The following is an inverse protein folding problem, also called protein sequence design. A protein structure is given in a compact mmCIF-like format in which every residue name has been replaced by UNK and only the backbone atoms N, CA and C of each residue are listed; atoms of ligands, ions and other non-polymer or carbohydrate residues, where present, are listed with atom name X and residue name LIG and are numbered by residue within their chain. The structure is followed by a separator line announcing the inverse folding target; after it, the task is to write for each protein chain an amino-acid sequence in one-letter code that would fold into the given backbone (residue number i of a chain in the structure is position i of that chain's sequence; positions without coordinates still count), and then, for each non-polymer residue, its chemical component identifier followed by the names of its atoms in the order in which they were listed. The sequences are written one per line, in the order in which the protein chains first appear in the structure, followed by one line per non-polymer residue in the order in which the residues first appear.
data_IF_677489967643
#
_entry.id   IF_677489967643
#
_cell.length_a   1.000
_cell.length_b   1.000
_cell.length_c   1.000
_cell.angle_alpha   90.00
_cell.angle_beta   90.00
_cell.angle_gamma   90.00
#
_symmetry.space_group_name_H-M   'P 1'
#
loop_
_entity.id
_entity.type
_entity.pdbx_description
1 polymer ?
#
# COMPACT_ATOMS: atom_id res chain seq x y z
N UNK A 1 52.91 13.43 -11.12
CA UNK A 1 51.68 12.65 -10.33
C UNK A 1 51.74 11.54 -10.88
N UNK A 2 51.63 10.57 -9.97
CA UNK A 2 51.72 9.05 -10.30
C UNK A 2 50.21 8.81 -10.15
N UNK A 3 49.15 8.19 -10.48
CA UNK A 3 48.17 7.70 -10.62
C UNK A 3 48.20 6.12 -9.49
N UNK A 4 47.49 5.72 -8.87
CA UNK A 4 47.07 4.61 -7.97
C UNK A 4 45.72 4.28 -7.65
N UNK A 5 44.97 3.84 -7.83
CA UNK A 5 43.46 3.72 -7.24
C UNK A 5 43.21 1.93 -7.52
N UNK A 6 43.30 1.11 -6.09
CA UNK A 6 43.20 0.48 -6.13
C UNK A 6 41.76 -0.20 -6.36
N UNK A 7 41.54 -1.74 -6.76
CA UNK A 7 40.59 -2.50 -6.92
C UNK A 7 40.90 -2.87 -6.33
N UNK A 8 39.07 -3.37 -5.64
CA UNK A 8 39.17 -4.23 -4.21
C UNK A 8 37.97 -5.03 -4.61
N UNK A 9 38.55 -6.34 -5.17
CA UNK A 9 37.37 -7.05 -5.31
C UNK A 9 36.81 -8.09 -3.96
N UNK A 10 36.05 -8.06 -3.90
CA UNK A 10 35.01 -8.60 -2.52
C UNK A 10 34.45 -10.08 -3.19
N UNK A 11 35.05 -11.02 -2.56
CA UNK A 11 35.10 -12.43 -3.15
C UNK A 11 34.03 -13.07 -1.89
N UNK A 12 32.84 -14.12 -2.34
CA UNK A 12 32.58 -15.40 -1.81
C UNK A 12 31.15 -14.78 -0.85
N UNK A 13 30.41 -15.59 -0.16
CA UNK A 13 29.71 -16.85 -0.16
C UNK A 13 28.72 -17.69 -0.39
N UNK A 14 28.65 -18.75 -1.21
CA UNK A 14 27.13 -19.39 -1.17
C UNK A 14 27.15 -20.22 -0.33
N UNK A 15 25.92 -20.50 0.70
CA UNK A 15 25.59 -21.42 1.77
C UNK A 15 24.58 -22.23 0.98
N UNK A 16 25.48 -23.78 0.60
CA UNK A 16 24.59 -25.20 0.13
C UNK A 16 23.76 -25.19 1.19
N UNK A 17 22.65 -25.30 0.92
CA UNK A 17 21.06 -25.77 1.63
C UNK A 17 21.38 -27.32 1.51
N UNK A 18 21.88 -27.89 2.77
CA UNK A 18 21.56 -29.08 2.89
C UNK A 18 20.25 -30.03 2.81
N UNK A 19 19.94 -30.99 1.83
CA UNK A 19 18.48 -31.69 2.02
C UNK A 19 18.82 -33.02 2.39
N UNK A 20 18.15 -33.70 3.40
CA UNK A 20 18.10 -34.94 4.17
C UNK A 20 17.16 -35.42 3.04
N UNK A 21 17.49 -36.77 3.23
CA UNK A 21 16.61 -37.87 2.53
C UNK A 21 15.76 -39.25 3.69
N UNK A 22 14.76 -38.93 3.99
CA UNK A 22 14.17 -39.52 4.83
C UNK A 22 13.78 -40.75 4.10
N UNK A 23 14.32 -42.32 4.44
CA UNK A 23 14.06 -43.91 4.34
C UNK A 23 12.85 -43.82 4.03
N UNK A 24 11.89 -44.35 3.25
CA UNK A 24 10.62 -45.28 3.50
C UNK A 24 10.72 -46.72 3.10
N UNK A 25 10.87 -47.44 4.65
CA UNK A 25 11.07 -48.80 4.72
C UNK A 25 9.60 -49.46 4.17
N UNK A 26 9.66 -50.38 3.04
CA UNK A 26 8.61 -51.48 3.17
C UNK A 26 7.73 -52.17 4.19
N UNK A 27 7.06 -52.63 4.45
CA UNK A 27 6.85 -53.42 5.38
C UNK A 27 5.42 -53.77 5.10
N UNK A 28 5.08 -54.92 3.91
CA UNK A 28 4.43 -56.00 4.55
C UNK A 28 2.74 -55.87 4.12
N UNK A 29 2.32 -56.06 4.09
CA UNK A 29 0.52 -56.75 3.27
C UNK A 29 0.42 -57.58 4.34
N UNK A 30 -0.50 -57.71 5.53
CA UNK A 30 -1.58 -58.66 5.37
C UNK A 30 -2.36 -58.01 6.35
N UNK A 31 -3.59 -58.86 6.23
CA UNK A 31 -5.43 -57.81 6.42
C UNK A 31 -5.55 -58.88 8.36
N UNK A 32 -6.36 -58.09 8.44
CA UNK A 32 -7.62 -58.42 9.29
C UNK A 32 -8.42 -56.84 9.95
N UNK A 33 -9.93 -56.93 9.07
CA UNK A 33 -10.94 -56.97 9.31
C UNK A 33 -11.35 -56.36 10.42
N UNK A 34 -12.22 -55.91 9.95
CA UNK A 34 -13.48 -55.52 10.41
C UNK A 34 -14.08 -54.42 12.28
N UNK A 35 -14.71 -53.49 11.89
CA UNK A 35 -15.39 -52.91 13.10
C UNK A 35 -14.13 -51.95 13.37
N UNK A 36 -14.47 -50.26 13.98
CA UNK A 36 -15.49 -49.82 14.64
C UNK A 36 -15.48 -48.27 13.87
N UNK A 37 -16.60 -47.80 13.92
CA UNK A 37 -16.77 -46.43 13.72
C UNK A 37 -16.59 -45.30 12.59
N UNK A 38 -17.48 -45.55 11.42
CA UNK A 38 -17.56 -44.47 10.29
C UNK A 38 -17.85 -43.37 10.25
N UNK A 39 -16.84 -42.44 9.45
CA UNK A 39 -17.24 -41.11 9.35
C UNK A 39 -16.39 -40.09 10.05
N UNK A 40 -14.63 -40.32 10.01
CA UNK A 40 -13.89 -39.26 9.58
C UNK A 40 -14.19 -38.50 8.55
N UNK A 41 -14.98 -37.21 8.58
CA UNK A 41 -14.91 -36.35 7.79
C UNK A 41 -13.73 -35.53 7.56
N UNK A 42 -13.00 -35.68 6.70
CA UNK A 42 -11.65 -34.92 6.99
C UNK A 42 -12.16 -33.57 6.58
N UNK A 43 -12.55 -32.43 7.34
CA UNK A 43 -12.97 -31.38 7.65
C UNK A 43 -11.37 -30.74 6.79
N UNK A 44 -11.19 -31.06 5.46
CA UNK A 44 -10.34 -29.90 4.86
C UNK A 44 -11.36 -28.33 5.60
N UNK A 45 -10.31 -27.61 6.73
CA UNK A 45 -10.50 -26.41 7.12
C UNK A 45 -10.08 -25.83 5.82
N UNK A 46 -11.20 -25.32 5.02
CA UNK A 46 -10.82 -24.25 4.06
C UNK A 46 -10.36 -23.31 4.83
N UNK A 47 -9.71 -22.44 4.98
CA UNK A 47 -9.26 -21.21 5.62
C UNK A 47 -10.08 -20.40 4.99
N UNK A 48 -10.88 -20.04 5.92
CA UNK A 48 -11.75 -18.76 5.54
C UNK A 48 -11.03 -17.71 5.03
N UNK A 49 -11.08 -18.17 3.22
CA UNK A 49 -10.88 -16.89 2.88
C UNK A 49 -12.03 -15.69 3.06
N UNK A 50 -11.65 -15.17 3.79
CA UNK A 50 -13.03 -13.60 3.93
C UNK A 50 -12.43 -13.18 3.07
N UNK A 51 -13.89 -13.17 2.19
CA UNK A 51 -14.11 -12.30 1.21
C UNK A 51 -14.14 -11.29 2.21
N UNK A 52 -12.80 -10.25 1.95
CA UNK A 52 -13.04 -8.91 1.99
C UNK A 52 -14.62 -8.62 1.30
N UNK A 53 -15.60 -8.12 1.60
CA UNK A 53 -16.73 -7.86 0.84
C UNK A 53 -16.35 -6.46 0.54
N UNK A 54 -15.00 -6.31 -0.35
CA UNK A 54 -14.82 -5.09 -0.69
C UNK A 54 -15.66 -4.45 -1.88
N UNK A 55 -16.02 -3.43 -1.78
CA UNK A 55 -16.66 -2.37 -2.68
C UNK A 55 -15.67 -2.07 -3.98
N UNK A 56 -15.85 -2.45 -5.21
CA UNK A 56 -15.69 -1.81 -6.55
C UNK A 56 -15.89 -0.29 -6.86
N UNK A 57 -14.99 0.33 -6.75
CA UNK A 57 -15.34 2.02 -6.85
C UNK A 57 -14.57 2.70 -7.93
N UNK A 58 -14.82 3.52 -8.89
CA UNK A 58 -13.95 4.16 -9.64
C UNK A 58 -13.18 4.93 -8.66
N UNK A 59 -11.62 5.22 -9.35
CA UNK A 59 -10.77 5.83 -8.67
C UNK A 59 -11.10 7.38 -9.02
N UNK A 60 -11.53 7.74 -9.43
CA UNK A 60 -12.18 8.96 -9.69
C UNK A 60 -13.08 9.98 -8.10
N UNK A 61 -13.68 8.52 -7.89
CA UNK A 61 -14.36 8.68 -6.48
C UNK A 61 -13.65 8.46 -5.50
N UNK A 62 -12.36 8.19 -5.28
CA UNK A 62 -11.15 8.06 -4.28
C UNK A 62 -10.89 9.67 -4.03
N UNK A 63 -9.83 10.12 -5.40
CA UNK A 63 -9.85 11.51 -5.67
C UNK A 63 -11.22 12.08 -5.10
N UNK A 64 -11.89 12.19 -5.27
CA UNK A 64 -13.26 13.30 -4.29
C UNK A 64 -13.44 13.51 -3.27
N UNK A 65 -13.47 11.88 -2.76
CA UNK A 65 -13.14 11.25 -1.20
C UNK A 65 -11.92 12.61 -0.53
N UNK A 66 -10.38 12.11 -1.30
CA UNK A 66 -10.00 12.71 -0.51
C UNK A 66 -9.84 14.47 -0.67
N UNK A 67 -10.51 15.08 -1.61
CA UNK A 67 -10.43 16.31 -1.47
C UNK A 67 -11.30 17.12 -0.63
N UNK A 68 -12.49 16.44 -0.59
CA UNK A 68 -13.31 16.29 0.81
C UNK A 68 -12.21 15.81 2.11
N UNK A 69 -11.52 15.28 2.03
CA UNK A 69 -10.82 15.25 3.23
C UNK A 69 -10.20 16.52 3.85
N UNK A 70 -9.03 16.71 2.17
CA UNK A 70 -8.50 18.31 2.07
C UNK A 70 -9.14 19.28 2.98
N UNK A 71 -10.97 20.02 2.05
CA UNK A 71 -11.54 20.53 2.54
C UNK A 71 -12.26 20.69 4.20
N UNK A 72 -12.55 19.51 4.78
CA UNK A 72 -12.33 19.12 6.45
C UNK A 72 -11.44 19.29 7.19
N UNK A 73 -10.55 19.17 6.33
CA UNK A 73 -8.95 19.50 7.59
C UNK A 73 -8.55 21.33 7.28
N UNK A 74 -9.31 21.86 6.17
CA UNK A 74 -8.55 23.38 6.20
C UNK A 74 -9.83 24.13 7.09
N UNK A 75 -11.09 23.52 6.84
CA UNK A 75 -12.04 24.05 7.44
C UNK A 75 -12.40 23.62 9.51
N UNK A 76 -10.84 22.73 9.86
CA UNK A 76 -11.06 22.74 10.90
C UNK A 76 -11.73 20.68 11.43
N UNK A 77 -12.53 20.61 10.94
CA UNK A 77 -12.84 19.01 11.16
C UNK A 77 -12.99 18.43 11.52
N UNK A 78 -11.88 17.96 10.81
CA UNK A 78 -11.04 16.92 11.36
C UNK A 78 -9.71 17.28 12.00
N UNK A 79 -9.52 15.98 13.06
CA UNK A 79 -8.28 15.67 13.56
C UNK A 79 -7.46 14.38 13.20
N UNK A 80 -6.30 14.31 14.09
CA UNK A 80 -5.32 13.20 13.50
C UNK A 80 -6.23 11.84 13.19
N UNK A 81 -6.95 11.40 14.24
CA UNK A 81 -7.76 10.10 13.79
C UNK A 81 -8.97 9.92 12.73
N UNK A 82 -9.18 11.07 12.48
CA UNK A 82 -10.55 11.45 11.47
C UNK A 82 -9.36 11.55 10.11
N UNK A 83 -8.31 11.75 9.85
CA UNK A 83 -7.64 12.01 8.47
C UNK A 83 -7.36 10.95 8.40
N UNK A 84 -6.27 9.90 9.35
CA UNK A 84 -6.06 8.84 9.13
C UNK A 84 -6.81 7.43 8.84
N UNK A 85 -7.99 7.70 9.43
CA UNK A 85 -9.11 6.93 9.37
C UNK A 85 -10.08 6.96 7.63
N UNK A 86 -9.86 8.46 7.18
CA UNK A 86 -9.97 8.48 5.94
C UNK A 86 -8.70 8.32 5.01
N UNK A 87 -7.51 8.43 5.06
CA UNK A 87 -6.80 8.20 4.35
C UNK A 87 -6.41 6.79 3.57
N UNK A 88 -6.52 6.41 4.91
CA UNK A 88 -6.46 4.27 5.11
C UNK A 88 -7.36 4.20 3.88
N UNK A 89 -8.92 4.54 4.15
CA UNK A 89 -9.89 4.48 3.10
C UNK A 89 -9.34 4.80 1.82
N UNK A 90 -8.83 5.93 1.41
CA UNK A 90 -8.70 6.61 -0.12
C UNK A 90 -7.27 6.48 -0.72
N UNK A 91 -5.95 6.97 0.30
CA UNK A 91 -4.59 7.27 -0.47
C UNK A 91 -4.25 5.67 -0.45
N UNK A 92 -4.20 4.61 0.35
CA UNK A 92 -4.12 3.25 0.04
C UNK A 92 -4.55 2.54 -1.30
N UNK A 93 -5.59 2.60 -1.73
CA UNK A 93 -6.59 1.93 -2.67
C UNK A 93 -5.70 2.62 -3.78
N UNK A 94 -5.86 4.03 -3.65
CA UNK A 94 -5.64 5.15 -4.45
C UNK A 94 -3.89 4.76 -5.39
N UNK A 95 -3.40 4.73 -4.28
CA UNK A 95 -1.74 3.99 -4.52
C UNK A 95 -1.66 2.83 -5.11
N UNK A 96 -2.37 2.27 -4.36
CA UNK A 96 -2.15 0.57 -5.00
C UNK A 96 -2.48 0.27 -6.56
N UNK A 97 -4.01 0.80 -6.77
CA UNK A 97 -4.20 1.34 -8.01
C UNK A 97 -3.35 2.15 -9.46
N UNK A 98 -3.13 2.88 -8.70
CA UNK A 98 -1.96 3.55 -9.42
C UNK A 98 -1.03 2.82 -9.27
N UNK A 99 -0.16 1.62 -8.88
CA UNK A 99 1.33 0.65 -8.69
C UNK A 99 0.51 -0.01 -9.74
N UNK A 100 -0.38 -0.88 -9.73
CA UNK A 100 -0.09 -2.23 -10.57
C UNK A 100 -1.56 -2.08 -11.54
N UNK A 101 -1.84 -0.49 -12.06
CA UNK A 101 -2.64 -0.51 -13.22
C UNK A 101 -1.74 -0.79 -14.62
N UNK A 102 -2.13 -2.03 -15.43
CA UNK A 102 -1.88 -2.70 -16.37
C UNK A 102 -1.25 -1.65 -17.85
N UNK A 103 -2.49 -0.68 -17.30
CA UNK A 103 -2.39 0.76 -18.87
C UNK A 103 -1.73 1.58 -18.35
N UNK A 104 -0.71 1.88 -17.11
CA UNK A 104 0.30 2.66 -17.13
C UNK A 104 1.48 3.17 -18.03
N UNK A 105 1.63 4.05 -18.46
CA UNK A 105 2.48 4.49 -19.48
C UNK A 105 3.95 3.95 -18.91
N UNK A 106 5.35 3.50 -19.46
CA UNK A 106 5.92 2.66 -18.81
C UNK A 106 6.76 3.69 -17.86
N UNK A 107 6.55 5.03 -18.14
CA UNK A 107 7.55 6.20 -17.32
C UNK A 107 6.90 7.02 -16.00
N UNK A 108 5.10 5.95 -15.95
CA UNK A 108 4.65 6.55 -14.92
C UNK A 108 5.19 6.91 -13.44
N UNK A 109 5.68 8.16 -12.78
CA UNK A 109 6.24 8.45 -11.52
C UNK A 109 5.68 8.86 -10.83
N UNK A 110 4.33 8.55 -10.90
CA UNK A 110 2.88 9.29 -9.52
C UNK A 110 2.91 8.42 -8.97
N UNK A 111 3.03 7.00 -9.14
CA UNK A 111 2.96 5.92 -7.79
C UNK A 111 3.80 6.70 -6.59
N UNK A 112 5.06 6.92 -7.23
CA UNK A 112 6.54 6.91 -6.15
C UNK A 112 6.42 8.41 -6.02
N UNK A 113 5.69 9.41 -6.35
CA UNK A 113 5.34 10.82 -5.45
C UNK A 113 4.27 10.28 -4.81
N UNK A 114 3.01 10.08 -4.90
CA UNK A 114 1.71 9.47 -4.07
C UNK A 114 2.39 9.04 -2.57
N UNK A 115 3.74 8.27 -3.00
CA UNK A 115 4.47 7.18 -1.82
C UNK A 115 5.19 8.53 -1.17
N UNK A 116 5.68 9.56 -2.11
CA UNK A 116 6.28 10.13 -1.05
C UNK A 116 5.09 11.36 0.06
N UNK A 117 4.31 11.69 -0.55
CA UNK A 117 3.68 12.32 -0.23
C UNK A 117 2.60 11.84 1.46
N UNK A 118 1.88 10.69 0.73
CA UNK A 118 1.66 9.93 2.19
C UNK A 118 2.39 10.00 3.42
N UNK A 119 3.92 9.60 2.90
CA UNK A 119 5.18 9.37 4.20
C UNK A 119 5.24 10.94 4.83
N UNK A 120 5.40 12.01 3.66
CA UNK A 120 5.12 13.28 4.47
C UNK A 120 3.66 13.85 5.29
N UNK A 121 2.63 13.12 4.65
CA UNK A 121 1.05 13.52 5.89
C UNK A 121 1.51 12.32 7.06
N UNK A 122 2.34 11.03 7.04
CA UNK A 122 1.86 10.68 7.94
C UNK A 122 2.91 11.09 9.28
N UNK A 123 4.10 11.44 8.85
CA UNK A 123 4.93 12.80 9.85
C UNK A 123 4.48 13.62 9.94
N UNK A 124 3.61 14.54 9.36
CA UNK A 124 2.76 16.22 9.63
C UNK A 124 1.71 15.57 10.72
N UNK A 125 0.67 14.07 10.64
CA UNK A 125 0.04 13.84 11.49
C UNK A 125 0.75 13.60 12.63
N UNK A 126 1.66 12.91 13.01
CA UNK A 126 2.43 12.77 14.34
C UNK A 126 3.42 13.81 15.14
N UNK A 127 3.24 15.06 13.90
CA UNK A 127 4.41 15.95 14.66
C UNK A 127 3.06 17.01 15.49
N UNK A 128 3.23 17.58 16.58
CA UNK A 128 2.36 18.48 17.24
C UNK A 128 1.90 19.66 16.54
N UNK A 129 2.70 20.31 15.74
CA UNK A 129 2.41 21.36 14.96
C UNK A 129 1.87 20.90 13.49
N UNK A 130 1.56 19.79 13.12
CA UNK A 130 1.03 19.17 12.30
C UNK A 130 -0.49 19.94 11.85
N UNK A 131 -1.56 20.20 12.44
CA UNK A 131 -2.51 21.45 12.37
C UNK A 131 -2.31 22.61 12.26
N UNK A 132 -1.41 23.23 13.33
CA UNK A 132 -1.23 24.48 13.01
C UNK A 132 -0.40 25.53 11.14
N UNK A 133 -1.25 26.30 11.78
CA UNK A 133 -1.46 27.14 10.15
C UNK A 133 0.76 27.50 9.54
N UNK A 134 0.28 26.59 8.04
CA UNK A 134 1.81 26.53 7.77
C UNK A 134 1.46 27.75 6.37
N UNK A 135 2.55 28.30 6.15
CA UNK A 135 3.06 28.61 4.79
C UNK A 135 4.13 28.24 4.35
N UNK A 136 3.61 27.91 2.74
CA UNK A 136 4.57 27.35 2.55
C UNK A 136 5.65 27.96 2.04
N UNK A 137 6.94 27.55 1.31
CA UNK A 137 7.90 28.64 1.59
C UNK A 137 8.35 28.86 -0.05
N UNK A 138 7.36 27.90 -0.74
CA UNK A 138 7.76 27.51 -2.33
C UNK A 138 6.79 28.85 -2.59
N UNK A 139 5.58 28.61 -2.80
CA UNK A 139 4.42 29.06 -3.59
C UNK A 139 4.00 30.24 -2.87
N UNK A 140 3.88 30.45 -1.43
CA UNK A 140 3.95 31.56 -0.46
C UNK A 140 2.22 31.34 -0.11
N UNK A 141 1.73 30.05 -0.48
CA UNK A 141 0.14 29.76 0.00
C UNK A 141 0.13 29.65 1.73
N UNK A 142 -1.06 29.94 2.03
CA UNK A 142 -1.28 29.77 3.50
C UNK A 142 -2.39 28.17 3.22
N UNK A 143 -2.07 27.52 4.58
CA UNK A 143 -2.90 26.86 4.68
C UNK A 143 -3.12 26.31 6.56
N UNK A 144 -4.44 26.40 6.84
CA UNK A 144 -5.12 27.41 7.98
C UNK A 144 -4.74 25.50 8.82
N UNK A 145 -5.29 24.30 8.15
CA UNK A 145 -5.32 23.19 8.14
C UNK A 145 -3.58 22.53 8.43
N UNK A 146 -2.31 23.42 8.72
CA UNK A 146 -1.37 23.26 8.49
C UNK A 146 -0.53 22.26 7.73
N UNK A 147 0.58 21.71 7.42
CA UNK A 147 1.30 20.71 6.82
C UNK A 147 0.07 19.88 6.43
N UNK A 148 -0.86 18.95 7.50
CA UNK A 148 -1.48 18.14 6.90
C UNK A 148 -2.40 18.45 6.10
N UNK A 149 -2.75 19.79 5.49
CA UNK A 149 -3.32 20.18 4.41
C UNK A 149 -2.77 20.30 3.34
N UNK A 150 -1.82 20.94 3.27
CA UNK A 150 -0.73 20.95 2.30
C UNK A 150 -0.07 19.59 1.55
N UNK A 151 0.16 18.64 2.67
CA UNK A 151 0.46 17.43 2.22
C UNK A 151 -0.95 16.70 1.62
N UNK A 152 -2.09 16.83 1.45
CA UNK A 152 -3.64 16.15 1.29
C UNK A 152 -3.63 17.20 -0.02
N UNK A 153 -3.41 18.36 -0.53
CA UNK A 153 -3.20 18.92 -1.35
C UNK A 153 -2.27 18.54 -2.54
N UNK A 154 -0.71 18.13 -2.43
CA UNK A 154 -0.28 17.36 -3.13
C UNK A 154 -0.52 16.15 -3.03
N UNK A 155 -0.47 15.07 -2.38
CA UNK A 155 -1.97 13.97 -2.58
C UNK A 155 -2.74 13.91 -3.83
N UNK A 156 -3.72 15.17 -3.53
CA UNK A 156 -4.78 15.39 -4.92
C UNK A 156 -4.21 15.59 -5.78
N UNK A 157 -3.13 16.25 -5.81
CA UNK A 157 -2.92 16.73 -7.34
C UNK A 157 -1.89 15.88 -8.37
N UNK A 158 -1.41 14.96 -7.44
CA UNK A 158 -0.87 13.68 -7.82
C UNK A 158 -1.47 13.03 -8.53
N UNK A 159 -3.01 12.62 -7.84
CA UNK A 159 -4.12 11.81 -7.92
C UNK A 159 -4.28 12.51 -9.48
N UNK A 160 -4.90 13.73 -9.21
CA UNK A 160 -5.91 14.26 -10.82
C UNK A 160 -4.26 14.15 -11.93
N UNK A 161 -3.03 14.40 -11.68
CA UNK A 161 -2.01 14.16 -13.07
C UNK A 161 -2.49 12.55 -13.59
N UNK A 162 -2.69 11.88 -12.45
CA UNK A 162 -2.46 10.65 -12.49
C UNK A 162 -3.70 10.48 -13.76
N UNK A 163 -4.52 10.82 -13.33
CA UNK A 163 -6.30 10.83 -13.84
C UNK A 163 -6.42 11.66 -15.13
N UNK A 164 -5.12 12.23 -15.04
CA UNK A 164 -5.03 12.83 -16.60
C UNK A 164 -4.42 11.77 -17.32
N UNK A 165 -3.15 11.06 -16.90
CA UNK A 165 -2.87 10.04 -17.61
C UNK A 165 -3.20 9.26 -18.23
N UNK A 166 -4.40 8.55 -17.58
CA UNK A 166 -5.66 7.21 -17.18
C UNK A 166 -6.62 7.47 -17.06
N UNK A 167 -7.70 7.11 -17.34
CA UNK A 167 -9.42 7.29 -17.50
C UNK A 167 -9.73 6.82 -15.77
N UNK A 168 -9.60 7.46 -14.89
CA UNK A 168 -10.01 7.26 -13.66
C UNK A 168 -11.41 6.50 -13.25
N UNK A 169 -12.16 6.80 -14.02
CA UNK A 169 -13.66 6.79 -14.00
C UNK A 169 -13.69 5.27 -14.44
N UNK A 170 -12.57 4.47 -15.60
CA UNK A 170 -13.27 3.13 -16.23
C UNK A 170 -11.92 2.38 -14.99
N UNK A 171 -11.08 3.11 -14.53
CA UNK A 171 -10.18 2.35 -13.13
C UNK A 171 -11.12 2.18 -11.92
N UNK A 172 -11.22 0.71 -12.00
CA UNK A 172 -11.84 0.34 -10.62
C UNK A 172 -10.90 0.02 -9.76
N UNK A 173 -11.45 0.44 -8.33
CA UNK A 173 -10.19 0.33 -7.06
C UNK A 173 -10.87 -0.71 -6.20
N UNK A 174 -10.22 -1.73 -5.27
CA UNK A 174 -11.33 -2.19 -4.38
C UNK A 174 -11.23 -1.37 -3.16
N UNK A 175 -11.94 -1.50 -2.85
CA UNK A 175 -12.13 -0.61 -1.32
C UNK A 175 -12.67 -1.57 0.05
#
# INVERSE_FOLDING_TARGET
MRLFLQLALFCTSVNALSTTPRHITKATRREQLFNIFGIAIVASSATGVQAVSGELVPASKLVDELKQVRANVHSGRMNVKKVQAATSKTLEPLRNAMEKNPLNPDETIQPQIMKGHMLELDEALRSPDGFTEYVSKTTKDTYPGGKVERELEEAVETAEDYCNLVDCDNLLVYR
#
